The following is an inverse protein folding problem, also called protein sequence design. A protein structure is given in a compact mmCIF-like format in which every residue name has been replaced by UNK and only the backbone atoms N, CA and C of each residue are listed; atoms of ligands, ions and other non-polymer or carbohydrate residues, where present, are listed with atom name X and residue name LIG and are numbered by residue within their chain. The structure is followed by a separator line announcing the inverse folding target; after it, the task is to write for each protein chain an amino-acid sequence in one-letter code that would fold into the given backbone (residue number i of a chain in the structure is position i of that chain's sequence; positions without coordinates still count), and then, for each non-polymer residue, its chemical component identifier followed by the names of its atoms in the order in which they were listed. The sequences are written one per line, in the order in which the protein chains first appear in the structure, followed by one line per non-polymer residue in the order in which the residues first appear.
data_IF_501671012028
#
_entry.id   IF_501671012028
#
_cell.length_a   1.000
_cell.length_b   1.000
_cell.length_c   1.000
_cell.angle_alpha   90.00
_cell.angle_beta   90.00
_cell.angle_gamma   90.00
#
_symmetry.space_group_name_H-M   'P 1'
#
loop_
_entity.id
_entity.type
_entity.pdbx_description
1 polymer ?
#
# COMPACT_ATOMS: atom_id res chain seq x y z
N UNK A 1 -24.65 14.16 9.07
CA UNK A 1 -24.75 12.71 9.59
C UNK A 1 -23.52 11.82 9.38
N UNK A 2 -23.38 11.00 10.22
CA UNK A 2 -21.88 9.91 10.35
C UNK A 2 -21.49 9.33 8.62
N UNK A 3 -22.54 9.14 8.13
CA UNK A 3 -22.37 8.62 6.91
C UNK A 3 -22.40 8.61 5.09
N UNK A 4 -22.91 10.44 5.31
CA UNK A 4 -23.43 11.33 4.27
C UNK A 4 -24.19 10.65 3.42
N UNK A 5 -25.34 10.59 4.05
CA UNK A 5 -26.04 9.83 3.32
C UNK A 5 -27.59 10.88 3.09
N UNK A 6 -27.67 11.91 4.05
CA UNK A 6 -29.01 12.48 3.95
C UNK A 6 -29.66 12.94 3.26
N UNK A 7 -29.28 13.20 1.93
CA UNK A 7 -29.92 13.63 0.58
C UNK A 7 -30.63 12.55 -0.08
N UNK A 8 -29.97 11.43 0.47
CA UNK A 8 -30.77 10.24 0.06
C UNK A 8 -31.65 9.24 0.85
N UNK A 9 -32.61 9.71 1.68
CA UNK A 9 -33.27 9.15 2.93
C UNK A 9 -34.34 8.35 2.07
N UNK A 10 -34.47 8.91 1.29
CA UNK A 10 -35.97 8.74 0.52
C UNK A 10 -35.67 7.93 -0.87
N UNK A 11 -34.35 7.85 -1.40
CA UNK A 11 -34.22 6.69 -2.13
C UNK A 11 -34.05 5.66 -1.94
N UNK A 12 -35.07 4.43 -2.87
CA UNK A 12 -34.58 3.36 -2.88
C UNK A 12 -33.06 2.78 -2.57
N UNK A 13 -33.01 1.74 -2.21
CA UNK A 13 -31.18 1.28 -2.38
C UNK A 13 -30.56 0.72 -3.97
N UNK A 14 -31.73 -0.14 -4.43
CA UNK A 14 -31.63 -0.23 -5.78
C UNK A 14 -30.71 0.81 -7.04
N UNK A 15 -31.41 2.44 -6.32
CA UNK A 15 -31.05 3.12 -7.39
C UNK A 15 -29.78 4.54 -6.58
N UNK A 16 -29.08 3.45 -5.31
CA UNK A 16 -28.03 4.11 -4.67
C UNK A 16 -27.17 3.83 -5.49
N UNK A 17 -25.54 4.26 -5.96
CA UNK A 17 -24.11 4.31 -6.48
C UNK A 17 -23.48 3.20 -5.83
N UNK A 18 -22.74 2.21 -6.17
CA UNK A 18 -21.88 1.44 -5.27
C UNK A 18 -21.06 1.82 -4.04
N UNK A 19 -21.01 3.27 -3.94
CA UNK A 19 -19.83 3.84 -3.01
C UNK A 19 -21.23 4.33 -1.79
N UNK A 20 -22.36 4.53 -2.89
CA UNK A 20 -23.47 4.68 -1.39
C UNK A 20 -23.85 3.51 -0.77
N UNK A 21 -24.41 2.63 -1.71
CA UNK A 21 -24.70 1.20 -0.80
C UNK A 21 -23.70 0.71 0.20
N UNK A 22 -22.68 0.70 -0.12
CA UNK A 22 -21.62 0.51 0.75
C UNK A 22 -21.57 1.34 2.15
N UNK A 23 -21.52 2.52 2.01
CA UNK A 23 -21.92 3.63 3.28
C UNK A 23 -23.35 2.90 4.12
N UNK A 24 -24.25 2.68 2.75
CA UNK A 24 -25.08 2.09 3.94
C UNK A 24 -25.32 1.00 4.60
N UNK A 25 -24.12 0.23 4.31
CA UNK A 25 -24.14 -1.17 4.25
C UNK A 25 -23.37 -1.17 6.02
N UNK A 26 -22.48 -0.43 5.99
CA UNK A 26 -21.88 0.17 6.98
C UNK A 26 -22.40 0.96 8.09
N UNK A 27 -23.13 2.05 7.43
CA UNK A 27 -24.12 2.73 8.29
C UNK A 27 -25.17 1.53 9.43
N UNK A 28 -25.38 0.58 8.37
CA UNK A 28 -26.34 -0.03 9.16
C UNK A 28 -25.78 -1.29 10.67
N UNK A 29 -24.27 -1.68 9.99
CA UNK A 29 -23.45 -2.49 10.84
C UNK A 29 -23.70 -1.23 12.20
N UNK A 30 -23.43 -0.13 12.26
CA UNK A 30 -22.99 1.16 13.18
C UNK A 30 -24.60 1.43 13.93
N UNK A 31 -25.32 1.21 13.57
CA UNK A 31 -27.01 1.15 14.23
C UNK A 31 -26.99 0.41 15.50
N UNK A 32 -26.24 -0.81 15.75
CA UNK A 32 -25.98 -1.50 16.86
C UNK A 32 -25.70 -0.88 18.20
N UNK A 33 -24.49 0.23 17.97
CA UNK A 33 -23.65 0.97 18.44
C UNK A 33 -22.53 0.37 18.62
N UNK A 34 -21.84 -0.86 17.84
CA UNK A 34 -20.91 -2.05 17.97
C UNK A 34 -19.77 -1.17 18.32
N UNK A 35 -18.80 -2.16 19.68
CA UNK A 35 -17.39 -1.75 20.25
C UNK A 35 -16.85 -2.30 18.86
N UNK A 36 -16.83 -3.19 18.09
CA UNK A 36 -16.13 -3.77 17.43
C UNK A 36 -16.66 -3.68 16.20
N UNK A 37 -16.05 -3.48 15.02
CA UNK A 37 -16.82 -3.57 13.34
C UNK A 37 -15.88 -4.39 12.91
N UNK A 38 -15.95 -5.53 11.87
CA UNK A 38 -15.81 -5.80 11.18
C UNK A 38 -15.73 -5.40 9.42
N UNK A 39 -14.54 -5.20 8.59
CA UNK A 39 -14.42 -4.56 7.32
C UNK A 39 -14.13 -5.47 6.63
N UNK A 40 -14.92 -6.34 5.85
CA UNK A 40 -14.04 -6.88 4.47
C UNK A 40 -13.87 -6.46 3.40
N UNK A 41 -12.81 -5.61 2.85
CA UNK A 41 -12.60 -5.20 1.44
C UNK A 41 -13.67 -4.22 1.44
N UNK A 42 -13.85 -3.25 2.30
CA UNK A 42 -14.74 -2.37 2.17
C UNK A 42 -14.38 -1.18 0.97
N UNK A 43 -13.57 -1.61 0.42
CA UNK A 43 -13.78 0.22 -0.10
C UNK A 43 -13.46 -0.78 -1.77
N UNK A 44 -13.30 -2.26 -2.02
CA UNK A 44 -13.40 -3.17 -3.69
C UNK A 44 -14.45 -2.34 -4.54
N UNK A 45 -13.85 -2.03 -5.68
CA UNK A 45 -15.00 -1.63 -6.55
C UNK A 45 -15.35 -0.31 -6.36
N UNK A 46 -14.94 0.89 -5.26
CA UNK A 46 -15.47 1.68 -5.14
C UNK A 46 -14.30 3.03 -6.33
N UNK A 47 -15.19 4.08 -6.40
CA UNK A 47 -14.34 5.24 -6.89
C UNK A 47 -13.25 5.84 -5.94
N UNK A 48 -11.98 6.86 -5.93
CA UNK A 48 -11.61 8.16 -5.09
C UNK A 48 -12.13 8.22 -4.27
N UNK A 49 -12.97 9.08 -4.52
CA UNK A 49 -14.15 9.77 -3.87
C UNK A 49 -14.47 9.24 -2.47
N UNK A 50 -15.26 7.72 -2.90
CA UNK A 50 -16.46 7.12 -2.58
C UNK A 50 -15.41 6.79 -1.49
N UNK A 51 -14.29 5.99 -1.66
CA UNK A 51 -12.99 5.54 -0.95
C UNK A 51 -12.74 6.47 0.35
N UNK A 52 -12.37 7.92 0.03
CA UNK A 52 -12.53 8.56 1.05
C UNK A 52 -13.18 8.59 2.06
N UNK A 53 -14.69 9.16 1.56
CA UNK A 53 -15.51 9.12 2.29
C UNK A 53 -15.85 8.09 3.29
N UNK A 54 -15.67 6.84 2.81
CA UNK A 54 -15.46 5.36 3.86
C UNK A 54 -14.25 5.54 5.23
N UNK A 55 -13.27 5.40 4.19
CA UNK A 55 -12.40 6.57 5.39
C UNK A 55 -12.20 7.03 6.74
N UNK A 56 -13.52 8.53 5.94
CA UNK A 56 -13.60 9.66 7.21
C UNK A 56 -14.80 8.55 8.00
N UNK A 57 -15.44 7.59 7.74
CA UNK A 57 -16.69 6.96 8.82
C UNK A 57 -16.02 6.19 9.75
N UNK A 58 -14.78 5.33 9.33
CA UNK A 58 -13.65 4.36 9.78
C UNK A 58 -13.34 5.62 10.43
N UNK A 59 -12.42 6.63 10.17
CA UNK A 59 -11.87 7.28 11.39
C UNK A 59 -12.81 7.92 12.34
N UNK A 60 -13.81 8.35 11.81
CA UNK A 60 -15.00 9.15 13.21
C UNK A 60 -15.34 7.86 13.89
N UNK A 61 -15.45 6.81 13.51
CA UNK A 61 -16.25 5.46 14.57
C UNK A 61 -14.86 5.06 15.31
N UNK A 62 -13.67 5.04 15.19
CA UNK A 62 -12.29 4.88 15.65
C UNK A 62 -12.49 6.36 17.25
N UNK A 63 -12.54 7.40 16.15
CA UNK A 63 -12.30 8.49 17.49
C UNK A 63 -13.24 8.65 18.51
N UNK A 64 -14.58 7.29 18.28
CA UNK A 64 -15.73 7.71 19.48
C UNK A 64 -15.11 5.81 20.41
N UNK A 65 -13.85 5.37 19.97
CA UNK A 65 -13.17 4.12 20.88
C UNK A 65 -13.86 3.44 20.30
N UNK A 66 -14.56 3.06 18.87
CA UNK A 66 -14.58 1.66 18.49
C UNK A 66 -13.15 1.38 18.01
N UNK A 67 -13.26 -0.59 17.61
CA UNK A 67 -12.32 -1.18 17.00
C UNK A 67 -12.59 -1.29 15.49
N UNK A 68 -11.55 -1.10 15.09
CA UNK A 68 -11.62 -2.37 13.87
C UNK A 68 -10.94 -3.36 12.88
N UNK A 69 -11.49 -4.47 13.07
CA UNK A 69 -10.74 -5.69 11.91
C UNK A 69 -11.03 -5.05 10.91
N UNK A 70 -10.21 -4.77 9.46
CA UNK A 70 -10.17 -4.58 8.88
C UNK A 70 -9.21 -5.70 7.95
N UNK A 71 -9.98 -5.90 6.47
CA UNK A 71 -8.98 -6.99 5.49
C UNK A 71 -9.23 -5.70 4.12
N UNK A 72 -8.11 -5.59 3.45
CA UNK A 72 -7.94 -5.01 2.04
C UNK A 72 -6.49 -5.23 1.62
N UNK A 73 -6.33 -5.55 0.37
CA UNK A 73 -5.46 -5.72 -0.22
C UNK A 73 -5.01 -4.16 -0.96
N UNK A 74 -5.54 -3.39 -0.99
CA UNK A 74 -5.35 -1.84 -0.99
C UNK A 74 -4.18 -1.54 -0.15
N UNK A 75 -2.88 -1.24 0.21
CA UNK A 75 -1.61 -1.09 0.78
C UNK A 75 -1.71 0.68 1.12
N UNK A 76 -2.51 1.56 0.38
CA UNK A 76 -2.75 2.74 0.92
C UNK A 76 -3.35 2.95 1.99
N UNK A 77 -4.90 1.67 1.83
CA UNK A 77 -5.74 1.73 2.81
C UNK A 77 -5.36 1.62 4.22
N UNK A 78 -4.49 0.11 4.46
CA UNK A 78 -3.97 -0.39 5.09
C UNK A 78 -2.99 0.90 6.10
N UNK A 79 -2.16 1.46 5.26
CA UNK A 79 -1.27 2.54 5.66
C UNK A 79 -2.23 3.86 6.30
N UNK A 80 -3.31 4.29 5.75
CA UNK A 80 -3.97 5.56 6.17
C UNK A 80 -4.92 5.00 7.75
N UNK A 81 -5.10 3.96 7.73
CA UNK A 81 -6.64 3.35 8.63
C UNK A 81 -5.94 2.59 9.58
N UNK A 82 -5.08 1.91 9.68
CA UNK A 82 -4.55 1.11 10.82
C UNK A 82 -3.53 1.32 11.66
N UNK A 83 -3.58 1.36 12.58
CA UNK A 83 -2.75 1.43 14.04
C UNK A 83 -1.48 -0.07 13.61
N UNK A 84 -1.83 -1.20 13.62
CA UNK A 84 -1.35 -2.20 13.39
C UNK A 84 -1.77 -2.95 11.91
N UNK A 85 -1.08 -4.01 11.54
CA UNK A 85 -0.86 -4.20 10.30
C UNK A 85 -0.17 -6.15 10.50
N UNK A 86 -1.26 -6.91 9.72
CA UNK A 86 -0.95 -8.78 9.72
C UNK A 86 -1.13 -8.60 8.03
N UNK A 87 0.49 -9.01 7.75
CA UNK A 87 0.54 -9.50 6.18
C UNK A 87 0.52 -11.28 6.50
N UNK A 88 -0.49 -10.91 5.38
CA UNK A 88 -0.93 -12.78 5.14
C UNK A 88 -0.45 -13.08 3.98
N UNK A 89 0.05 -14.61 3.78
CA UNK A 89 0.52 -15.02 2.76
C UNK A 89 0.04 -16.55 2.93
N UNK A 90 -0.23 -16.72 2.05
CA UNK A 90 -0.50 -18.65 2.35
C UNK A 90 -1.37 -19.25 3.13
N UNK A 91 -2.30 -18.23 3.53
CA UNK A 91 -3.05 -18.58 4.95
C UNK A 91 -1.99 -18.14 6.27
N UNK A 92 -0.76 -18.03 6.39
CA UNK A 92 0.36 -17.54 7.45
C UNK A 92 0.51 -16.18 7.13
N UNK A 93 0.87 -15.89 8.69
CA UNK A 93 1.32 -14.37 9.26
C UNK A 93 2.53 -14.24 8.88
N UNK A 94 2.62 -13.62 7.89
CA UNK A 94 4.99 -13.57 7.89
C UNK A 94 5.26 -12.39 7.80
N UNK A 95 4.18 -11.32 8.48
CA UNK A 95 5.16 -10.09 8.97
C UNK A 95 3.53 -9.30 10.27
N UNK A 96 4.24 -8.61 11.00
CA UNK A 96 2.89 -7.56 12.08
C UNK A 96 3.51 -6.72 12.32
N UNK A 97 3.14 -5.43 12.48
CA UNK A 97 3.43 -4.50 12.94
C UNK A 97 3.14 -3.06 12.85
N UNK A 98 3.38 -1.93 13.16
CA UNK A 98 2.96 -0.66 12.95
C UNK A 98 3.21 -0.47 11.59
N UNK A 99 2.34 0.67 10.91
CA UNK A 99 3.11 0.39 9.17
C UNK A 99 4.95 0.89 8.88
N UNK A 100 4.44 2.32 10.26
CA UNK A 100 6.11 2.47 10.15
C UNK A 100 7.28 1.29 10.38
N UNK A 101 7.17 0.60 11.63
CA UNK A 101 7.79 -0.77 11.58
C UNK A 101 7.85 -1.69 10.84
N UNK A 102 6.59 -1.88 9.92
CA UNK A 102 7.05 -2.62 9.01
C UNK A 102 7.81 -2.48 7.37
N UNK A 103 7.55 -1.20 7.26
CA UNK A 103 8.57 -0.25 6.59
C UNK A 103 9.92 -0.10 7.15
N UNK A 104 10.58 0.27 8.10
CA UNK A 104 11.33 0.15 8.19
C UNK A 104 12.11 -1.03 8.55
N UNK A 105 11.75 -2.14 8.73
CA UNK A 105 11.50 -3.17 8.13
C UNK A 105 12.49 -3.91 6.80
N UNK A 106 12.42 -3.04 5.81
CA UNK A 106 12.53 -3.02 4.44
C UNK A 106 14.56 -2.43 4.65
N UNK A 107 15.08 -1.97 5.89
CA UNK A 107 16.18 -1.35 6.39
C UNK A 107 16.61 -0.19 4.91
N UNK A 108 15.56 0.65 4.11
CA UNK A 108 15.83 1.35 3.75
C UNK A 108 14.43 2.24 3.43
N UNK A 109 14.88 3.86 3.70
CA UNK A 109 13.99 4.81 3.76
C UNK A 109 13.50 5.17 1.80
N UNK A 110 14.34 5.07 0.90
CA UNK A 110 13.69 5.10 -0.64
C UNK A 110 13.84 3.79 -1.44
N UNK A 111 13.01 3.84 -2.36
CA UNK A 111 13.38 2.96 -3.64
C UNK A 111 13.11 3.06 -4.56
N UNK A 112 14.32 2.95 -5.48
CA UNK A 112 14.56 3.19 -6.98
C UNK A 112 14.42 2.31 -7.97
N UNK A 113 13.06 2.45 -8.28
CA UNK A 113 12.93 1.61 -9.66
C UNK A 113 12.88 2.20 -11.34
N UNK A 114 13.70 1.11 -11.37
CA UNK A 114 14.07 1.25 -12.97
C UNK A 114 14.68 0.54 -13.75
N UNK A 115 14.38 0.35 -14.95
CA UNK A 115 14.67 -0.28 -16.18
C UNK A 115 16.06 -0.24 -16.81
N UNK A 116 17.36 -0.49 -17.44
CA UNK A 116 18.40 -0.73 -17.77
C UNK A 116 18.16 -1.29 -19.39
N UNK A 117 18.88 -0.63 -20.15
CA UNK A 117 18.69 -0.92 -21.74
C UNK A 117 19.41 -2.12 -21.89
N UNK A 118 20.59 -2.47 -20.87
CA UNK A 118 21.41 -3.80 -20.66
C UNK A 118 21.28 -3.82 -19.21
N UNK A 119 21.08 -5.44 -18.85
CA UNK A 119 21.23 -6.31 -17.72
C UNK A 119 22.46 -5.62 -16.80
N UNK A 120 22.22 -5.14 -15.42
CA UNK A 120 23.22 -5.09 -14.63
C UNK A 120 23.12 -5.98 -13.51
N UNK A 121 24.53 -6.64 -13.40
CA UNK A 121 24.65 -7.68 -12.22
C UNK A 121 24.10 -7.70 -10.84
N UNK A 122 23.19 -8.59 -9.90
CA UNK A 122 22.74 -7.95 -8.82
C UNK A 122 23.82 -7.69 -7.79
N UNK A 123 25.30 -8.21 -8.26
CA UNK A 123 26.39 -8.18 -7.04
C UNK A 123 26.95 -6.90 -7.21
N UNK A 124 26.38 -6.15 -8.44
CA UNK A 124 27.14 -5.07 -8.43
C UNK A 124 26.08 -3.81 -8.13
N UNK A 125 24.57 -4.03 -8.55
CA UNK A 125 23.92 -3.04 -7.59
C UNK A 125 23.68 -2.98 -5.91
N UNK A 126 24.33 -4.58 -5.73
CA UNK A 126 24.35 -4.72 -3.96
C UNK A 126 25.81 -3.96 -3.79
N UNK A 127 26.52 -3.39 -4.65
CA UNK A 127 27.70 -2.90 -3.81
C UNK A 127 27.38 -1.34 -4.50
N UNK A 128 26.46 -1.21 -4.81
CA UNK A 128 26.13 0.73 -4.61
C UNK A 128 26.20 1.28 -3.41
N UNK A 129 26.93 2.26 -2.85
CA UNK A 129 26.71 2.87 -1.48
C UNK A 129 25.32 2.94 -1.12
N UNK A 130 25.10 2.83 -0.06
CA UNK A 130 23.21 2.99 0.67
C UNK A 130 22.61 2.30 -0.11
N UNK A 131 22.94 1.16 -0.69
CA UNK A 131 22.05 -0.08 -1.35
C UNK A 131 21.72 -0.92 -0.14
N UNK A 132 20.74 -1.32 0.03
CA UNK A 132 20.12 -2.73 1.21
C UNK A 132 19.44 -3.56 0.84
N UNK A 133 18.65 -3.59 -0.52
CA UNK A 133 18.42 -4.62 -1.06
C UNK A 133 18.26 -4.62 -3.04
N UNK A 134 18.23 -5.68 -3.17
CA UNK A 134 17.81 -5.71 -4.61
C UNK A 134 16.75 -6.93 -5.17
N UNK A 135 15.85 -6.37 -6.07
CA UNK A 135 14.50 -7.56 -5.89
C UNK A 135 14.77 -6.82 -7.64
N UNK A 136 14.21 -8.03 -8.28
CA UNK A 136 13.72 -7.89 -9.73
C UNK A 136 12.04 -7.62 -9.77
N UNK A 137 11.56 -6.68 -10.64
CA UNK A 137 9.96 -6.47 -10.49
C UNK A 137 9.48 -6.45 -12.53
N UNK A 138 8.84 -7.45 -12.60
CA UNK A 138 8.91 -8.05 -14.04
C UNK A 138 10.21 -7.42 -14.94
N UNK A 139 10.02 -6.44 -15.54
CA UNK A 139 11.38 -5.98 -16.10
C UNK A 139 12.20 -5.04 -15.45
N UNK A 140 11.91 -4.36 -14.75
CA UNK A 140 12.09 -3.35 -13.72
C UNK A 140 12.94 -4.03 -12.92
N UNK A 141 14.05 -3.09 -11.98
CA UNK A 141 14.67 -3.79 -10.79
C UNK A 141 14.67 -2.24 -10.06
N UNK A 142 14.37 -3.03 -8.65
CA UNK A 142 13.78 -2.56 -7.48
C UNK A 142 15.51 -2.09 -6.92
N UNK A 143 15.76 -1.36 -6.25
CA UNK A 143 16.95 -0.92 -5.36
C UNK A 143 16.45 -0.06 -3.92
N UNK A 144 16.13 -1.03 -3.10
CA UNK A 144 15.58 0.10 -1.53
C UNK A 144 17.26 1.14 -0.93
N UNK A 145 16.97 1.79 -1.25
CA UNK A 145 18.45 2.72 -0.54
C UNK A 145 17.82 3.43 0.98
N UNK A 146 19.40 3.57 1.51
CA UNK A 146 19.15 4.85 2.70
C UNK A 146 19.09 6.11 2.23
N UNK A 147 19.92 6.79 0.98
CA UNK A 147 20.04 7.98 0.35
C UNK A 147 19.86 8.14 -0.97
N UNK A 148 19.22 8.95 -1.85
CA UNK A 148 19.07 8.83 -3.37
C UNK A 148 20.09 9.66 -3.79
N UNK A 149 20.31 10.46 -3.17
CA UNK A 149 21.63 11.58 -3.35
C UNK A 149 22.97 10.66 -3.27
N UNK A 150 23.09 9.84 -2.79
CA UNK A 150 24.44 8.86 -2.81
C UNK A 150 24.47 7.64 -3.43
N UNK A 151 23.24 7.17 -3.75
CA UNK A 151 22.88 5.81 -4.23
C UNK A 151 22.61 6.29 -5.98
N UNK A 152 22.10 6.83 -6.37
CA UNK A 152 21.31 7.50 -7.77
C UNK A 152 23.05 7.71 -8.97
N UNK A 153 24.07 8.05 -8.11
CA UNK A 153 25.35 8.72 -9.23
C UNK A 153 26.20 6.82 -8.99
N UNK A 154 26.08 6.21 -8.29
CA UNK A 154 25.99 4.98 -8.27
C UNK A 154 25.52 3.64 -9.37
N UNK A 155 24.48 3.93 -9.79
CA UNK A 155 23.61 3.19 -10.59
C UNK A 155 23.75 3.80 -11.99
N UNK A 156 23.68 5.38 -11.91
CA UNK A 156 23.98 5.61 -13.38
C UNK A 156 25.65 5.30 -13.59
N UNK A 157 26.61 4.94 -12.79
CA UNK A 157 27.83 4.22 -13.57
C UNK A 157 27.89 2.54 -13.50
N UNK A 158 27.12 1.96 -12.55
CA UNK A 158 26.55 1.05 -13.01
C UNK A 158 26.11 0.47 -14.39
N UNK A 159 24.87 1.22 -14.56
CA UNK A 159 24.24 0.90 -15.79
C UNK A 159 25.31 1.67 -17.08
N UNK A 160 25.93 2.17 -17.17
CA UNK A 160 27.08 3.15 -18.02
C UNK A 160 27.85 2.11 -18.35
N UNK A 161 28.66 1.54 -17.16
CA UNK A 161 30.09 0.45 -17.13
C UNK A 161 29.38 -1.00 -17.49
N UNK A 162 28.24 -1.39 -17.76
CA UNK A 162 27.43 -2.53 -18.27
C UNK A 162 27.00 -2.44 -19.56
N UNK A 163 27.43 -1.34 -20.19
CA UNK A 163 27.17 -0.66 -22.02
C UNK A 163 25.68 -0.16 -22.02
N UNK A 164 25.01 -0.01 -21.28
CA UNK A 164 23.24 0.05 -21.11
C UNK A 164 23.32 2.18 -20.46
N UNK A 165 22.22 2.18 -21.02
CA UNK A 165 21.31 3.27 -20.22
C UNK A 165 20.17 3.14 -19.91
N UNK A 166 19.49 3.79 -18.82
CA UNK A 166 17.92 3.92 -18.32
C UNK A 166 17.54 4.29 -19.17
N UNK A 167 16.53 3.37 -19.28
CA UNK A 167 15.36 3.68 -19.80
C UNK A 167 13.58 4.35 -19.55
N UNK A 168 13.93 3.31 -18.20
CA UNK A 168 12.89 4.11 -17.28
C UNK A 168 13.94 4.67 -15.30
N UNK A 169 13.13 5.25 -15.00
CA UNK A 169 13.81 5.91 -13.70
C UNK A 169 12.83 6.51 -12.54
N UNK A 170 12.52 5.62 -11.44
CA UNK A 170 11.32 6.36 -10.66
C UNK A 170 11.70 6.09 -9.65
N UNK A 171 11.62 7.11 -8.35
CA UNK A 171 12.08 7.05 -7.00
C UNK A 171 10.86 7.29 -6.22
N UNK A 172 10.61 6.80 -4.80
CA UNK A 172 9.86 7.26 -4.24
C UNK A 172 10.41 6.84 -2.75
N UNK A 173 9.40 7.08 -1.63
CA UNK A 173 9.87 6.57 -0.06
C UNK A 173 9.21 5.15 -0.30
N UNK A 174 9.87 4.09 0.88
CA UNK A 174 9.64 3.26 0.89
C UNK A 174 8.45 2.61 1.38
N UNK A 175 7.28 2.23 0.87
CA UNK A 175 5.86 2.29 1.64
C UNK A 175 5.82 0.25 1.58
N UNK A 176 4.20 0.46 2.21
CA UNK A 176 3.74 -1.04 2.60
C UNK A 176 3.32 -2.09 1.21
N UNK A 177 3.08 -1.43 0.24
CA UNK A 177 3.56 -2.17 -1.14
C UNK A 177 5.19 -2.63 -1.70
N UNK A 178 6.44 -1.98 -1.22
CA UNK A 178 7.43 -2.57 -1.78
C UNK A 178 8.02 -3.50 -0.10
N UNK A 179 6.83 -3.81 0.94
CA UNK A 179 7.18 -4.16 2.07
C UNK A 179 6.36 -5.73 1.00
N UNK A 180 5.19 -5.50 1.14
CA UNK A 180 4.47 -7.03 0.45
C UNK A 180 5.36 -7.17 -0.60
N UNK A 181 5.61 -6.82 -1.78
CA UNK A 181 6.67 -7.00 -2.68
C UNK A 181 7.98 -8.18 -2.27
N UNK A 182 8.54 -7.55 -1.19
CA UNK A 182 10.04 -7.88 -0.48
C UNK A 182 9.44 -9.03 -0.03
N UNK A 183 8.42 -9.00 1.25
CA UNK A 183 8.35 -10.69 1.73
C UNK A 183 7.98 -12.13 0.73
N UNK A 184 7.00 -11.61 -0.04
CA UNK A 184 6.29 -12.17 -1.12
C UNK A 184 7.20 -12.75 -2.14
N UNK A 185 7.87 -11.70 -2.83
CA UNK A 185 8.05 -11.61 -4.37
C UNK A 185 7.13 -11.50 -5.13
N UNK A 186 5.56 -11.13 -5.11
CA UNK A 186 4.98 -11.09 -6.13
C UNK A 186 4.29 -9.59 -6.22
N UNK A 187 3.78 -8.80 -6.84
CA UNK A 187 2.78 -7.61 -6.89
C UNK A 187 1.72 -8.27 -6.39
N UNK A 188 1.00 -7.10 -5.75
CA UNK A 188 -0.55 -7.56 -5.25
C UNK A 188 -0.94 -7.44 -6.94
N UNK A 189 -2.04 -8.11 -6.84
CA UNK A 189 -3.10 -8.33 -7.55
C UNK A 189 -4.70 -7.71 -7.85
N UNK A 190 -4.53 -6.46 -8.73
CA UNK A 190 -5.83 -5.88 -9.10
C UNK A 190 -6.26 -6.93 -9.31
N UNK A 191 -7.55 -7.56 -8.97
CA UNK A 191 -8.27 -8.78 -9.40
C UNK A 191 -9.40 -7.55 -9.92
#
# INVERSE_FOLDING_TARGET
GFVQLEEKRSTQVRNLSGGQRQRLSVACALAGAPDILFLDEPTTGLDPQSRRQLWDVCEAFRARGGTILLTTHFMDEAQALSDRIAILDHGEIIAQGTPDELIEGLGGAYVIDFVASAPVGEAELAAIPGTRRVAARGESTLLTVDDLAQSLPGLLAAVTAAGGALTELNTHRATLEDVFLALTGRELRDE
#
